data_IF_469990328448
#
_entry.id   IF_469990328448
#
_cell.length_a   1.000
_cell.length_b   1.000
_cell.length_c   1.000
_cell.angle_alpha   90.00
_cell.angle_beta   90.00
_cell.angle_gamma   90.00
#
_symmetry.space_group_name_H-M   'P 1'
#
loop_
_entity.id
_entity.type
_entity.pdbx_description
1 polymer ?
#
# COMPACT_ATOMS: atom_id res chain seq x y z
N UNK A 1 30.18 4.25 -54.56
CA UNK A 1 29.33 3.49 -53.59
C UNK A 1 30.02 3.93 -52.49
N UNK A 2 29.86 4.78 -51.56
CA UNK A 2 30.56 4.80 -50.62
C UNK A 2 29.65 3.93 -49.54
N UNK A 3 30.42 3.10 -48.32
CA UNK A 3 29.89 2.30 -47.18
C UNK A 3 29.85 2.79 -46.29
N UNK A 4 28.78 2.90 -45.51
CA UNK A 4 28.34 4.06 -44.43
C UNK A 4 28.78 3.13 -42.77
N UNK A 5 29.28 3.37 -41.94
CA UNK A 5 29.82 2.84 -40.70
C UNK A 5 28.48 2.62 -40.36
N UNK A 6 28.52 1.35 -40.20
CA UNK A 6 27.14 1.06 -38.52
C UNK A 6 27.67 1.68 -36.95
N UNK A 7 26.52 2.89 -37.15
CA UNK A 7 26.79 3.39 -35.69
C UNK A 7 26.60 2.62 -34.43
N UNK A 8 27.07 1.94 -32.88
CA UNK A 8 26.68 1.27 -32.21
C UNK A 8 25.40 2.12 -31.45
N UNK A 9 24.90 1.16 -31.51
CA UNK A 9 23.08 1.26 -30.77
C UNK A 9 23.63 1.59 -29.60
N UNK A 10 23.05 2.90 -28.77
CA UNK A 10 23.32 3.06 -27.23
C UNK A 10 22.17 2.26 -26.64
N UNK A 11 22.56 1.56 -25.72
CA UNK A 11 21.63 0.49 -24.78
C UNK A 11 19.99 1.31 -24.58
N UNK A 12 19.32 0.63 -25.01
CA UNK A 12 17.44 1.85 -24.09
C UNK A 12 18.28 1.59 -23.01
N UNK A 13 17.36 3.03 -22.64
CA UNK A 13 17.22 2.82 -20.62
C UNK A 13 16.14 1.90 -20.69
N UNK A 14 15.79 1.33 -20.15
CA UNK A 14 15.28 0.40 -19.10
C UNK A 14 14.01 1.64 -18.89
N UNK A 15 13.17 2.61 -19.65
CA UNK A 15 12.30 3.74 -18.78
C UNK A 15 11.02 3.03 -18.02
N UNK A 16 10.94 2.00 -17.42
CA UNK A 16 10.36 2.05 -16.31
C UNK A 16 10.79 2.03 -14.86
N UNK A 17 12.40 2.32 -14.49
CA UNK A 17 12.60 2.32 -13.16
C UNK A 17 12.52 3.97 -12.37
N UNK A 18 12.12 4.84 -13.13
CA UNK A 18 12.73 6.55 -12.69
C UNK A 18 11.86 7.31 -12.30
N UNK A 19 10.58 7.48 -12.15
CA UNK A 19 9.66 8.52 -12.09
C UNK A 19 8.87 7.82 -11.04
N UNK A 20 8.97 7.81 -9.93
CA UNK A 20 7.70 7.87 -9.26
C UNK A 20 8.59 8.61 -7.61
N UNK A 21 8.41 10.07 -7.25
CA UNK A 21 8.83 10.37 -5.91
C UNK A 21 8.46 9.50 -4.65
N UNK A 22 9.45 9.44 -3.86
CA UNK A 22 9.29 8.58 -2.69
C UNK A 22 7.42 7.91 -2.31
N UNK A 23 6.78 7.55 -2.34
CA UNK A 23 5.58 7.07 -2.54
C UNK A 23 5.28 7.37 -1.53
N UNK A 24 4.51 8.10 -1.56
CA UNK A 24 3.46 9.05 -0.36
C UNK A 24 2.67 8.06 -0.12
N UNK A 25 2.50 7.15 0.72
CA UNK A 25 1.47 6.33 1.16
C UNK A 25 0.97 6.70 2.34
N UNK A 26 -0.40 6.81 2.06
CA UNK A 26 -1.58 7.51 3.26
C UNK A 26 -2.76 6.59 3.05
N UNK A 27 -3.78 6.56 3.86
CA UNK A 27 -5.43 6.38 3.91
C UNK A 27 -6.08 7.19 2.90
N UNK A 28 -6.92 6.59 2.38
CA UNK A 28 -7.21 7.29 0.92
C UNK A 28 -8.56 8.36 1.31
N UNK A 29 -9.52 7.35 1.72
CA UNK A 29 -10.78 7.84 2.41
C UNK A 29 -10.93 7.32 3.77
N UNK A 30 -12.44 7.75 4.29
CA UNK A 30 -13.02 7.83 5.29
C UNK A 30 -12.67 8.40 6.79
N UNK A 31 -12.78 8.08 7.81
CA UNK A 31 -12.39 9.27 9.03
C UNK A 31 -10.76 9.23 9.18
N UNK A 32 -9.69 8.51 8.45
CA UNK A 32 -8.25 8.51 8.78
C UNK A 32 -8.17 9.08 7.66
N UNK A 33 -8.67 9.64 6.57
CA UNK A 33 -8.15 9.98 4.88
C UNK A 33 -6.77 11.17 5.45
N UNK A 34 -5.96 10.80 4.87
CA UNK A 34 -4.74 11.91 4.25
C UNK A 34 -3.74 11.26 5.43
N UNK A 35 -4.08 10.66 6.63
CA UNK A 35 -3.10 10.25 7.44
C UNK A 35 -1.95 9.68 6.93
N UNK A 36 -0.81 9.82 7.47
CA UNK A 36 0.36 9.45 6.62
C UNK A 36 0.48 7.58 6.60
N UNK A 37 0.95 6.73 6.00
CA UNK A 37 1.46 5.23 6.68
C UNK A 37 2.97 5.55 6.35
N UNK A 38 3.70 4.32 7.08
CA UNK A 38 5.29 4.15 6.81
C UNK A 38 5.07 3.50 5.82
N UNK A 39 6.39 3.21 5.53
CA UNK A 39 6.77 1.86 4.66
C UNK A 39 8.75 2.20 4.69
N UNK A 40 9.15 0.93 4.67
CA UNK A 40 10.92 1.31 4.88
C UNK A 40 11.57 1.22 3.44
N UNK A 41 10.69 1.28 2.34
CA UNK A 41 11.88 1.02 0.81
C UNK A 41 11.93 -0.21 0.70
N UNK A 42 11.29 -1.17 1.37
CA UNK A 42 11.28 -2.84 1.09
C UNK A 42 11.01 -3.12 -0.36
N UNK A 43 11.87 -3.62 -0.84
CA UNK A 43 11.39 -4.33 -2.58
C UNK A 43 10.30 -5.50 -2.15
N UNK A 44 10.75 -6.30 -1.33
CA UNK A 44 9.88 -7.00 -1.19
C UNK A 44 8.43 -6.41 -0.83
N UNK A 45 7.95 -5.26 -0.37
CA UNK A 45 6.75 -4.84 -0.28
C UNK A 45 6.40 -3.59 -0.91
N UNK A 46 5.37 -3.98 -2.04
CA UNK A 46 4.87 -3.49 -2.85
C UNK A 46 3.52 -2.42 -2.63
N UNK A 47 3.14 -1.49 -2.31
CA UNK A 47 2.42 -0.42 -1.76
C UNK A 47 1.26 -0.45 -2.93
N UNK A 48 0.25 -0.63 -2.13
CA UNK A 48 -1.37 -0.64 -3.51
C UNK A 48 -1.20 0.83 -3.89
N UNK A 49 -0.95 0.97 -5.22
CA UNK A 49 -1.37 2.54 -5.46
C UNK A 49 -2.96 3.25 -4.88
N UNK A 50 -3.29 4.13 -4.72
CA UNK A 50 -4.27 4.85 -4.12
C UNK A 50 -5.71 4.44 -4.61
N UNK A 51 -5.05 5.31 -5.77
CA UNK A 51 -6.72 4.13 -7.04
C UNK A 51 -6.98 3.28 -6.99
N UNK A 52 -6.37 2.33 -6.48
CA UNK A 52 -6.25 0.95 -6.52
C UNK A 52 -7.59 0.71 -5.34
N UNK A 53 -6.95 1.00 -4.22
CA UNK A 53 -7.39 1.14 -3.15
C UNK A 53 -8.87 1.40 -2.79
N UNK A 54 -8.83 3.00 -3.59
CA UNK A 54 -10.03 3.63 -3.52
C UNK A 54 -11.15 2.79 -4.69
N UNK A 55 -10.68 2.39 -5.58
CA UNK A 55 -11.45 1.67 -6.77
C UNK A 55 -12.29 0.42 -6.09
N UNK A 56 -11.66 -0.63 -5.02
CA UNK A 56 -11.67 -1.33 -3.95
C UNK A 56 -13.08 -0.83 -3.19
N UNK A 57 -12.83 -0.10 -2.38
CA UNK A 57 -13.50 0.99 -1.74
C UNK A 57 -14.97 1.24 -1.78
N UNK A 58 -14.91 1.55 -3.23
CA UNK A 58 -16.20 1.99 -4.04
C UNK A 58 -17.25 1.25 -4.70
N UNK A 59 -16.03 0.00 -5.38
CA UNK A 59 -17.22 -1.29 -5.40
C UNK A 59 -17.54 -1.87 -3.79
N UNK A 60 -17.15 -1.64 -2.91
CA UNK A 60 -17.67 -2.36 -1.94
C UNK A 60 -18.78 -1.28 -1.00
N UNK A 61 -18.73 0.05 -1.16
CA UNK A 61 -19.30 0.93 -0.79
C UNK A 61 -20.23 0.69 0.72
N UNK A 62 -21.36 1.34 1.40
CA UNK A 62 -21.45 0.94 2.82
C UNK A 62 -21.09 0.01 3.52
N UNK A 63 -21.00 -1.37 2.64
CA UNK A 63 -20.79 -2.19 2.94
C UNK A 63 -20.02 -3.38 4.07
N UNK A 64 -19.07 -2.22 3.74
CA UNK A 64 -17.31 -2.43 5.15
C UNK A 64 -18.00 -2.05 6.23
N UNK A 65 -19.28 -0.88 6.29
CA UNK A 65 -19.27 0.12 7.34
C UNK A 65 -19.95 -1.18 8.76
N UNK A 66 -19.23 -1.42 9.85
CA UNK A 66 -20.16 -2.53 10.91
C UNK A 66 -19.42 -3.66 10.65
N UNK A 67 -18.69 -4.18 9.66
CA UNK A 67 -18.24 -5.02 9.27
C UNK A 67 -16.60 -5.28 9.84
N UNK A 68 -15.77 -6.64 9.97
CA UNK A 68 -14.97 -7.05 10.39
C UNK A 68 -13.80 -7.68 8.61
N UNK A 69 -12.93 -7.02 8.77
CA UNK A 69 -11.96 -7.36 7.99
C UNK A 69 -10.90 -7.84 8.11
N UNK A 70 -10.60 -8.81 6.60
CA UNK A 70 -9.06 -9.87 6.83
C UNK A 70 -8.43 -9.59 5.45
N UNK A 71 -7.15 -8.76 5.87
CA UNK A 71 -5.97 -8.76 5.05
C UNK A 71 -4.81 -9.77 5.08
N UNK A 72 -5.40 -10.84 4.09
CA UNK A 72 -4.57 -11.98 3.76
C UNK A 72 -2.96 -11.62 3.58
N UNK A 73 -2.70 -10.82 2.90
CA UNK A 73 -1.37 -10.39 1.98
C UNK A 73 -0.58 -9.17 2.76
N UNK A 74 -1.08 -8.07 3.98
CA UNK A 74 -1.20 -7.45 4.30
C UNK A 74 -0.11 -6.07 3.72
N UNK A 75 0.98 -6.92 3.87
CA UNK A 75 2.20 -5.65 3.49
C UNK A 75 1.99 -4.50 4.14
N UNK A 76 2.11 -3.71 3.37
CA UNK A 76 1.99 -2.55 4.78
C UNK A 76 0.84 -1.98 5.18
N UNK A 77 -0.10 -3.15 5.62
CA UNK A 77 -1.43 -2.92 6.34
C UNK A 77 -2.75 -1.79 5.81
N UNK A 78 -2.02 -1.21 4.72
CA UNK A 78 -3.02 -0.58 4.22
C UNK A 78 -4.31 -0.57 3.44
N UNK A 79 -4.58 -1.99 2.95
CA UNK A 79 -6.21 -2.38 2.50
C UNK A 79 -7.04 -2.43 4.20
N UNK A 80 -6.32 -3.25 5.08
CA UNK A 80 -6.85 -3.28 6.41
C UNK A 80 -7.42 -1.81 7.12
N UNK A 81 -6.05 -1.17 7.15
CA UNK A 81 -6.51 0.20 7.28
C UNK A 81 -7.46 1.23 7.06
N UNK A 82 -7.92 0.75 5.47
CA UNK A 82 -8.86 1.79 4.83
C UNK A 82 -10.30 1.37 5.30
N UNK A 83 -9.88 -0.40 5.73
CA UNK A 83 -11.59 -0.68 5.89
C UNK A 83 -12.28 0.11 7.16
N UNK A 84 -11.39 -0.13 8.12
CA UNK A 84 -11.58 1.05 9.62
C UNK A 84 -11.75 1.94 9.35
N UNK A 85 -10.97 3.05 8.52
CA UNK A 85 -11.12 4.11 8.08
C UNK A 85 -12.33 4.02 7.61
N UNK A 86 -13.11 3.72 6.88
CA UNK A 86 -14.11 3.64 5.93
C UNK A 86 -15.62 2.71 6.73
N UNK A 87 -15.02 2.71 8.20
CA UNK A 87 -16.38 1.99 9.18
C UNK A 87 -15.84 0.84 9.52
N UNK A 88 -15.04 0.01 9.46
CA UNK A 88 -15.04 -1.67 9.54
C UNK A 88 -14.56 -1.40 10.87
N UNK A 89 -14.93 -2.80 12.50
CA UNK A 89 -14.82 -2.62 13.46
C UNK A 89 -13.83 -3.12 13.82
N UNK A 90 -12.87 -3.24 13.13
CA UNK A 90 -11.45 -4.21 13.41
C UNK A 90 -11.02 -5.22 12.00
N UNK A 91 -9.71 -5.44 11.94
CA UNK A 91 -9.33 -6.17 11.07
C UNK A 91 -8.08 -7.07 11.64
N UNK A 92 -8.21 -8.17 10.86
CA UNK A 92 -7.08 -8.71 10.69
C UNK A 92 -5.85 -8.88 9.79
N UNK A 93 -4.86 -8.70 9.97
CA UNK A 93 -3.67 -8.46 9.38
C UNK A 93 -2.97 -9.23 9.22
N UNK A 94 -2.75 -10.28 8.19
CA UNK A 94 -1.57 -11.56 7.96
C UNK A 94 -0.59 -11.10 7.59
N UNK A 95 0.74 -10.94 7.84
CA UNK A 95 2.35 -10.59 7.36
C UNK A 95 3.00 -11.44 7.86
N UNK A 96 4.25 -12.39 6.68
CA UNK A 96 4.73 -13.11 7.00
C UNK A 96 5.87 -12.67 7.36
N UNK A 97 6.55 -11.58 7.00
CA UNK A 97 7.83 -10.59 6.69
C UNK A 97 7.80 -9.85 8.23
N UNK A 98 8.27 -10.23 9.40
CA UNK A 98 8.67 -10.04 10.63
C UNK A 98 8.92 -8.23 10.24
N UNK A 99 9.66 -7.49 9.37
CA UNK A 99 10.25 -6.19 9.33
C UNK A 99 9.46 -5.69 9.00
N UNK A 100 8.25 -6.69 7.93
CA UNK A 100 7.03 -5.46 7.61
C UNK A 100 5.84 -5.59 8.84
N UNK A 101 5.88 -6.19 9.19
CA UNK A 101 4.73 -6.87 10.32
C UNK A 101 4.86 -6.03 11.36
N UNK A 102 6.35 -5.70 12.15
CA UNK A 102 6.31 -4.65 13.09
C UNK A 102 6.37 -2.54 12.44
N UNK A 103 6.44 -2.89 11.53
CA UNK A 103 6.11 -1.26 10.39
C UNK A 103 4.51 -1.52 10.65
N UNK A 104 3.68 -2.13 10.23
CA UNK A 104 1.84 -1.96 10.12
C UNK A 104 2.06 -2.08 11.65
N UNK A 105 1.98 -2.69 12.73
CA UNK A 105 2.06 -2.14 14.49
C UNK A 105 2.80 -0.60 14.50
N UNK A 106 3.52 -0.07 14.25
CA UNK A 106 3.87 1.62 14.11
C UNK A 106 2.80 2.06 13.42
N UNK A 107 2.19 1.68 12.54
CA UNK A 107 1.22 2.23 11.30
C UNK A 107 -0.38 2.45 12.24
N UNK A 108 -0.47 0.89 12.61
CA UNK A 108 -1.78 0.85 13.41
C UNK A 108 -1.38 1.86 15.04
N UNK A 109 -0.92 1.81 16.04
CA UNK A 109 -0.08 2.65 16.82
C UNK A 109 -0.36 4.11 16.44
N UNK A 110 0.18 4.87 15.18
CA UNK A 110 0.78 5.80 15.03
C UNK A 110 -1.50 6.28 14.47
N UNK A 111 -1.97 5.45 14.04
CA UNK A 111 -3.53 5.77 13.43
C UNK A 111 -4.08 5.61 14.62
N UNK A 112 -3.72 5.21 15.76
CA UNK A 112 -4.51 4.96 17.12
C UNK A 112 -5.91 4.06 17.04
N UNK A 113 -5.53 3.31 16.55
CA UNK A 113 -6.83 1.81 15.42
C UNK A 113 -5.81 0.39 16.30
N UNK A 114 -4.81 0.59 17.41
CA UNK A 114 -4.18 -0.90 17.31
C UNK A 114 -4.78 -1.36 18.51
N UNK A 115 -5.86 -1.36 18.81
CA UNK A 115 -6.65 -2.24 20.14
C UNK A 115 -7.39 -3.11 18.95
N UNK A 116 -7.71 -2.60 17.78
CA UNK A 116 -9.27 -3.14 17.32
C UNK A 116 -8.39 -3.63 15.72
N UNK A 117 -7.09 -3.45 15.95
CA UNK A 117 -6.03 -4.57 14.52
C UNK A 117 -5.68 -5.39 15.20
N UNK A 118 -5.87 -6.94 14.98
CA UNK A 118 -5.12 -8.20 15.02
C UNK A 118 -3.74 -8.18 13.61
N UNK A 119 -2.61 -7.93 14.12
CA UNK A 119 -1.88 -8.77 13.48
C UNK A 119 -1.08 -9.77 13.75
N UNK A 120 -1.01 -11.24 12.68
CA UNK A 120 -0.58 -12.51 12.48
C UNK A 120 0.78 -12.82 11.95
#
# INVERSE_FOLDING_TARGET
MKRNPRGRSKPHPDTRDADEGPLKLRIVGGSMRGRPLRYSGDRRVRPMKDRTREAVFNLLGPRVRGMYAWDLFAGTGAMGFEAISRGAIGATLIERHIPTSKLVRENAETLEIRPIVEIV
#
